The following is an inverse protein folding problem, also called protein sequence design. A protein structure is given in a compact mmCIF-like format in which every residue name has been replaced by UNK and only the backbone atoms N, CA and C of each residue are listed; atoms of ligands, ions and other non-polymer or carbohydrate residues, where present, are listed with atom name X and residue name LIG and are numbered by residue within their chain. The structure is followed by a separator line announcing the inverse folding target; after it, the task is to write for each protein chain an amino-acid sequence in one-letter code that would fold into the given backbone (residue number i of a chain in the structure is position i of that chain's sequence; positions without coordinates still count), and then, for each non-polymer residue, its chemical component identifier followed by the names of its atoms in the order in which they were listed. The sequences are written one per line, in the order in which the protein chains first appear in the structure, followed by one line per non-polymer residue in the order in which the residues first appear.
data_IF_417037964898
#
_entry.id   IF_417037964898
#
_cell.length_a   1.000
_cell.length_b   1.000
_cell.length_c   1.000
_cell.angle_alpha   90.00
_cell.angle_beta   90.00
_cell.angle_gamma   90.00
#
_symmetry.space_group_name_H-M   'P 1'
#
loop_
_entity.id
_entity.type
_entity.pdbx_description
1 polymer ?
#
# COMPACT_ATOMS: atom_id res chain seq x y z
N UNK A 1 81.16 -0.27 16.94
CA UNK A 1 81.31 -0.14 15.38
C UNK A 1 79.89 0.84 15.83
N UNK A 2 79.25 2.32 15.02
CA UNK A 2 78.10 2.46 14.61
C UNK A 2 77.48 2.89 15.83
N UNK A 3 76.69 4.21 16.07
CA UNK A 3 75.43 4.68 16.58
C UNK A 3 75.21 6.14 15.79
N UNK A 4 74.60 7.16 16.15
CA UNK A 4 73.24 6.92 17.04
C UNK A 4 71.61 7.45 15.64
N UNK A 5 70.43 7.24 16.31
CA UNK A 5 70.00 7.90 15.86
C UNK A 5 68.14 7.40 16.23
N UNK A 6 67.82 8.83 17.24
CA UNK A 6 66.49 8.88 17.69
C UNK A 6 65.86 9.90 16.84
N UNK A 7 64.72 10.01 15.97
CA UNK A 7 63.82 11.10 15.86
C UNK A 7 62.57 10.59 16.20
N UNK A 8 61.64 11.68 17.27
CA UNK A 8 61.94 12.54 17.09
C UNK A 8 60.73 13.63 16.65
N UNK A 9 59.32 13.39 16.76
CA UNK A 9 58.11 13.36 16.39
C UNK A 9 57.06 13.70 17.48
N UNK A 10 57.15 14.60 18.43
CA UNK A 10 56.40 15.77 19.00
C UNK A 10 55.35 15.67 18.03
N UNK A 11 53.93 16.11 19.25
CA UNK A 11 52.51 16.11 18.69
C UNK A 11 52.47 17.77 19.01
N UNK A 12 51.69 18.91 17.86
CA UNK A 12 51.67 19.40 18.70
C UNK A 12 50.21 19.42 19.53
N UNK A 13 49.75 20.51 20.52
CA UNK A 13 48.57 20.86 21.38
C UNK A 13 47.72 21.40 20.21
N UNK A 14 46.40 20.86 20.39
CA UNK A 14 45.62 21.80 19.84
C UNK A 14 45.06 23.05 20.58
N UNK A 15 45.17 24.01 19.91
CA UNK A 15 44.52 25.40 19.74
C UNK A 15 43.53 25.62 19.76
N UNK A 16 42.63 26.01 20.84
CA UNK A 16 41.36 26.31 21.17
C UNK A 16 41.08 27.57 20.74
N UNK A 17 40.09 27.57 19.68
CA UNK A 17 39.66 28.65 18.78
C UNK A 17 38.56 29.04 19.60
N UNK A 18 38.72 29.89 20.48
CA UNK A 18 37.46 30.80 20.90
C UNK A 18 37.13 31.89 19.95
N UNK A 19 35.75 31.25 19.54
CA UNK A 19 34.99 32.58 18.34
C UNK A 19 33.80 32.83 19.10
N UNK A 20 33.75 34.13 18.69
CA UNK A 20 32.90 35.43 19.99
C UNK A 20 31.26 35.19 19.94
N UNK A 21 30.67 34.90 20.83
CA UNK A 21 29.18 35.00 21.13
C UNK A 21 28.71 36.01 20.50
N UNK A 22 28.22 36.61 19.49
CA UNK A 22 27.33 37.30 18.93
C UNK A 22 25.98 37.60 19.42
N UNK A 23 25.58 38.45 20.12
CA UNK A 23 24.02 38.29 20.30
C UNK A 23 23.03 38.40 19.42
N UNK A 24 22.08 37.43 19.18
CA UNK A 24 21.52 37.05 18.77
C UNK A 24 20.10 37.94 19.43
N UNK A 25 19.44 39.04 19.24
CA UNK A 25 18.86 39.84 19.73
C UNK A 25 17.13 38.27 19.79
N UNK A 26 16.42 38.03 20.67
CA UNK A 26 15.27 37.05 20.83
C UNK A 26 14.29 38.20 20.34
N UNK A 27 13.73 37.53 19.01
CA UNK A 27 12.21 38.49 18.69
C UNK A 27 11.33 38.70 19.89
N UNK A 28 10.60 39.48 19.86
CA UNK A 28 9.55 39.93 21.31
C UNK A 28 8.36 39.39 20.71
N UNK A 29 7.70 38.24 21.04
CA UNK A 29 6.64 37.48 21.22
C UNK A 29 5.54 38.67 21.42
N UNK A 30 5.02 38.80 20.15
CA UNK A 30 3.52 39.59 20.52
C UNK A 30 2.29 38.18 20.62
N UNK A 31 1.64 38.74 21.91
CA UNK A 31 0.72 37.77 22.27
C UNK A 31 -0.52 38.07 21.43
N UNK A 32 -0.91 36.95 20.17
CA UNK A 32 -2.29 37.07 19.85
C UNK A 32 -3.09 36.56 20.06
N UNK A 33 -3.86 36.95 20.38
CA UNK A 33 -5.17 36.54 21.35
C UNK A 33 -5.81 36.23 19.70
N UNK A 34 -5.96 34.96 19.94
CA UNK A 34 -7.09 34.15 19.13
C UNK A 34 -7.60 33.35 19.38
N UNK A 35 -8.64 32.60 19.36
CA UNK A 35 -9.77 31.56 19.86
C UNK A 35 -9.22 30.53 19.24
N UNK A 36 -9.15 29.14 20.25
CA UNK A 36 -9.39 28.10 19.72
C UNK A 36 -10.49 27.81 19.06
N UNK A 37 -11.01 27.67 17.41
CA UNK A 37 -11.84 27.28 17.11
C UNK A 37 -11.77 25.74 16.68
N UNK A 38 -12.55 24.38 17.19
CA UNK A 38 -12.23 23.03 16.76
C UNK A 38 -12.17 23.32 15.67
N UNK A 39 -10.99 22.42 14.59
CA UNK A 39 -11.98 22.23 13.25
C UNK A 39 -12.26 20.80 13.44
N UNK A 40 -13.88 20.73 13.53
CA UNK A 40 -14.50 19.74 12.75
C UNK A 40 -14.26 18.94 11.62
N UNK A 41 -13.93 18.35 11.51
CA UNK A 41 -13.41 17.11 9.88
C UNK A 41 -15.02 17.02 9.19
N UNK A 42 -15.58 18.20 8.46
CA UNK A 42 -16.93 18.36 8.04
C UNK A 42 -16.24 18.63 6.56
N UNK A 43 -16.31 18.17 5.35
CA UNK A 43 -16.33 18.68 4.11
C UNK A 43 -15.38 17.78 3.77
N UNK A 44 -15.47 16.70 3.08
CA UNK A 44 -14.89 15.91 1.64
C UNK A 44 -15.89 16.31 0.99
N UNK A 45 -15.30 16.75 -0.06
CA UNK A 45 -15.52 17.60 -1.54
C UNK A 45 -15.96 16.47 -2.30
N UNK A 46 -16.84 16.06 -2.87
CA UNK A 46 -16.80 14.75 -3.72
C UNK A 46 -16.15 15.82 -5.17
N UNK A 47 -14.91 15.09 -5.79
CA UNK A 47 -14.22 15.49 -6.76
C UNK A 47 -15.00 14.64 -7.92
N UNK A 48 -16.01 14.58 -8.69
CA UNK A 48 -16.53 13.99 -9.61
C UNK A 48 -15.66 13.35 -10.54
N UNK A 49 -14.86 12.41 -10.13
CA UNK A 49 -13.80 11.26 -11.81
C UNK A 49 -14.93 10.56 -11.63
N UNK A 50 -14.33 10.58 -13.46
CA UNK A 50 -15.25 9.39 -14.47
C UNK A 50 -15.02 8.14 -13.67
N UNK A 51 -16.65 7.66 -13.42
CA UNK A 51 -16.36 6.22 -12.72
C UNK A 51 -15.96 5.51 -13.75
N UNK A 52 -14.85 4.66 -13.57
CA UNK A 52 -14.58 3.52 -14.04
C UNK A 52 -15.71 2.11 -13.63
N UNK A 53 -16.20 1.20 -14.12
CA UNK A 53 -17.61 0.68 -14.07
C UNK A 53 -17.19 0.26 -12.78
N UNK A 54 -18.53 -0.46 -11.89
CA UNK A 54 -18.30 -1.34 -10.40
C UNK A 54 -17.64 -2.85 -10.42
N UNK A 55 -17.73 -3.18 -11.75
CA UNK A 55 -16.81 -4.52 -11.97
C UNK A 55 -15.24 -4.07 -11.56
N UNK A 56 -14.33 -3.45 -10.99
CA UNK A 56 -12.90 -3.28 -11.19
C UNK A 56 -12.62 -3.13 -9.47
N UNK A 57 -13.72 -3.00 -8.66
CA UNK A 57 -13.70 -2.24 -7.13
C UNK A 57 -13.55 -3.78 -5.98
N UNK A 58 -12.69 -3.41 -5.47
CA UNK A 58 -13.16 -4.64 -4.19
C UNK A 58 -14.48 -4.32 -3.12
N UNK A 59 -15.49 -4.61 -3.86
CA UNK A 59 -16.94 -4.56 -3.09
C UNK A 59 -17.56 -5.39 -2.82
N UNK A 60 -17.11 -5.97 -1.83
CA UNK A 60 -17.70 -7.17 -1.13
C UNK A 60 -18.29 -6.23 0.24
N UNK A 61 -19.25 -6.49 0.43
CA UNK A 61 -20.26 -5.92 1.70
C UNK A 61 -19.77 -7.39 2.02
N UNK A 62 -19.19 -6.82 3.74
CA UNK A 62 -18.67 -7.76 5.13
C UNK A 62 -20.66 -7.70 5.99
N UNK A 63 -21.02 -8.95 5.52
CA UNK A 63 -22.43 -8.66 7.11
C UNK A 63 -21.98 -9.98 7.87
N UNK A 64 -21.86 -9.31 9.01
CA UNK A 64 -21.44 -9.96 10.22
C UNK A 64 -22.39 -10.93 10.79
N UNK A 65 -23.77 -11.30 9.87
CA UNK A 65 -24.80 -12.38 10.16
C UNK A 65 -24.59 -13.12 9.03
N UNK A 66 -24.48 -14.19 9.28
CA UNK A 66 -24.88 -15.39 8.54
C UNK A 66 -23.98 -16.32 7.73
N UNK A 67 -22.51 -15.63 7.55
CA UNK A 67 -21.22 -16.54 6.80
C UNK A 67 -20.87 -17.43 7.64
N UNK A 68 -20.80 -18.67 7.68
CA UNK A 68 -19.71 -19.52 8.38
C UNK A 68 -18.43 -19.13 8.39
N UNK A 69 -18.17 -19.39 9.66
CA UNK A 69 -16.50 -18.28 10.34
C UNK A 69 -15.69 -19.65 9.34
N UNK A 70 -14.39 -19.24 8.94
CA UNK A 70 -13.62 -19.93 8.16
C UNK A 70 -12.97 -20.88 8.64
N UNK A 71 -12.77 -22.09 8.08
CA UNK A 71 -12.34 -23.24 9.00
C UNK A 71 -10.49 -22.98 9.66
N UNK A 72 -9.97 -23.60 9.99
CA UNK A 72 -8.94 -22.90 10.55
C UNK A 72 -8.31 -23.84 9.15
N UNK A 73 -8.49 -24.91 8.50
CA UNK A 73 -7.85 -25.65 7.34
C UNK A 73 -7.68 -24.46 5.89
N UNK A 74 -9.30 -24.05 5.60
CA UNK A 74 -9.45 -23.51 4.80
C UNK A 74 -8.50 -22.23 4.85
N UNK A 75 -8.24 -21.39 6.42
CA UNK A 75 -7.79 -20.10 6.67
C UNK A 75 -6.09 -20.44 6.54
N UNK A 76 -6.00 -21.74 6.20
CA UNK A 76 -4.29 -22.20 6.25
C UNK A 76 -4.10 -22.14 4.37
N UNK A 77 -5.28 -22.47 3.85
CA UNK A 77 -4.90 -22.32 2.35
C UNK A 77 -5.09 -21.09 1.70
N UNK A 78 -5.98 -20.36 2.56
CA UNK A 78 -6.22 -18.91 2.22
C UNK A 78 -4.83 -18.13 2.43
N UNK A 79 -4.24 -18.56 3.72
CA UNK A 79 -2.89 -18.38 3.89
C UNK A 79 -1.83 -18.11 2.86
N UNK A 80 -1.74 -19.52 2.53
CA UNK A 80 -0.60 -19.93 1.24
C UNK A 80 -1.02 -19.21 0.21
N UNK A 81 -1.95 -19.18 -0.11
CA UNK A 81 -2.31 -18.57 -1.33
C UNK A 81 -2.09 -17.13 -1.54
N UNK A 82 -2.50 -16.15 0.20
CA UNK A 82 -1.97 -14.62 -0.10
C UNK A 82 -0.42 -14.78 0.08
N UNK A 83 0.30 -15.64 0.26
CA UNK A 83 1.35 -15.65 0.58
C UNK A 83 2.18 -15.99 -0.91
N UNK A 84 1.89 -16.47 -2.07
CA UNK A 84 1.96 -17.05 -3.27
C UNK A 84 1.90 -16.24 -4.12
N UNK A 85 0.94 -14.93 -4.04
CA UNK A 85 0.34 -14.00 -4.80
C UNK A 85 1.01 -13.30 -5.52
N UNK A 86 2.48 -12.97 -4.94
CA UNK A 86 3.57 -12.28 -5.51
C UNK A 86 4.05 -13.40 -6.73
N UNK A 87 4.15 -14.24 -6.39
CA UNK A 87 5.10 -15.21 -7.44
C UNK A 87 3.38 -15.54 -8.82
N UNK A 88 2.46 -15.59 -8.42
CA UNK A 88 1.49 -15.55 -9.05
C UNK A 88 1.03 -14.34 -10.43
N UNK A 89 1.43 -13.27 -9.22
CA UNK A 89 1.25 -12.14 -10.10
C UNK A 89 2.39 -11.75 -10.89
N UNK A 90 3.65 -12.12 -10.83
CA UNK A 90 4.36 -11.98 -11.67
C UNK A 90 4.59 -13.53 -12.49
N UNK A 91 4.27 -14.02 -12.52
CA UNK A 91 4.07 -15.35 -13.34
C UNK A 91 2.72 -15.64 -14.48
N UNK A 92 1.83 -14.17 -14.02
CA UNK A 92 0.62 -14.07 -14.93
C UNK A 92 1.20 -13.13 -15.90
N UNK A 93 1.93 -11.73 -15.45
CA UNK A 93 2.18 -10.89 -16.48
C UNK A 93 3.51 -11.10 -17.15
N UNK A 94 4.34 -12.37 -17.41
CA UNK A 94 5.09 -13.30 -18.77
C UNK A 94 3.59 -13.36 -19.72
N UNK A 95 2.82 -13.34 -19.41
CA UNK A 95 1.86 -13.76 -20.42
C UNK A 95 1.53 -12.59 -21.27
N UNK A 96 1.84 -11.39 -20.82
CA UNK A 96 1.06 -10.18 -21.55
C UNK A 96 2.40 -9.35 -22.09
N UNK A 97 3.03 -9.27 -23.07
CA UNK A 97 4.30 -8.55 -23.79
C UNK A 97 4.00 -6.90 -23.26
N UNK A 98 5.84 -6.43 -23.20
CA UNK A 98 5.59 -5.08 -22.59
C UNK A 98 4.88 -3.77 -23.17
N UNK A 99 5.02 -3.76 -24.57
CA UNK A 99 4.09 -3.22 -25.34
C UNK A 99 2.39 -2.83 -25.12
N UNK A 100 2.20 -4.23 -25.03
CA UNK A 100 0.43 -3.56 -24.30
C UNK A 100 -0.23 -3.05 -22.82
N UNK A 101 1.44 -2.85 -22.05
CA UNK A 101 1.29 -2.47 -20.52
C UNK A 101 0.72 -0.88 -20.56
N UNK A 102 0.81 -0.18 -21.56
CA UNK A 102 0.31 0.94 -21.33
C UNK A 102 -1.24 1.11 -21.88
N UNK A 103 -1.97 -0.01 -22.93
CA UNK A 103 -2.54 0.24 -23.31
C UNK A 103 -3.87 0.45 -22.55
N UNK A 104 -4.77 1.25 -22.74
CA UNK A 104 -6.25 1.19 -22.60
C UNK A 104 -7.63 1.16 -23.37
N UNK A 105 -8.15 0.47 -23.40
CA UNK A 105 -9.40 -0.30 -24.15
C UNK A 105 -10.20 1.28 -23.98
N UNK A 106 -10.94 1.25 -25.09
CA UNK A 106 -11.84 2.67 -25.40
C UNK A 106 -12.94 2.82 -24.15
N UNK A 107 -13.18 1.28 -23.39
CA UNK A 107 -14.52 1.82 -22.12
C UNK A 107 -13.52 2.33 -21.13
N UNK A 108 -12.33 2.98 -20.96
CA UNK A 108 -11.85 3.69 -19.91
C UNK A 108 -11.20 2.55 -18.57
N UNK A 109 -10.86 1.22 -19.06
CA UNK A 109 -10.25 0.30 -18.07
C UNK A 109 -8.99 0.88 -17.60
N UNK A 110 -8.43 0.40 -16.51
CA UNK A 110 -7.34 0.58 -16.14
C UNK A 110 -6.21 -0.59 -16.63
N UNK A 111 -4.88 0.33 -17.42
CA UNK A 111 -4.44 -0.76 -18.22
C UNK A 111 -3.50 -1.54 -17.52
N UNK A 112 -2.32 -2.33 -17.63
CA UNK A 112 -1.98 -3.72 -17.00
C UNK A 112 -1.26 -2.92 -16.40
N UNK A 113 0.02 -1.48 -16.58
CA UNK A 113 0.54 -1.31 -15.48
C UNK A 113 -0.13 -0.46 -14.76
N UNK A 114 -1.40 0.13 -14.72
CA UNK A 114 -2.22 0.79 -13.56
C UNK A 114 -2.48 0.05 -12.94
N UNK A 115 -2.88 -1.42 -13.04
CA UNK A 115 -3.47 -2.48 -12.28
C UNK A 115 -2.30 -2.74 -11.48
N UNK A 116 -1.10 -3.14 -11.94
CA UNK A 116 0.47 -3.23 -10.93
C UNK A 116 0.54 -2.37 -9.86
N UNK A 117 0.35 -1.11 -9.61
CA UNK A 117 0.61 0.31 -9.23
C UNK A 117 -0.80 -0.09 -8.46
N UNK A 118 -1.94 -0.10 -9.00
CA UNK A 118 -3.23 -0.49 -7.98
C UNK A 118 -2.98 -1.24 -6.90
N UNK A 119 -2.73 -2.87 -7.33
CA UNK A 119 -2.24 -3.59 -6.56
C UNK A 119 -1.62 -3.42 -5.74
N UNK A 120 0.02 -2.95 -5.71
CA UNK A 120 0.33 -2.40 -4.53
C UNK A 120 0.05 -1.55 -3.48
N UNK A 121 -0.91 -0.51 -3.91
CA UNK A 121 -1.31 0.41 -3.26
C UNK A 121 -2.43 0.26 -2.29
N UNK A 122 -3.21 -0.59 -3.07
CA UNK A 122 -3.72 -1.90 -2.25
C UNK A 122 -3.75 -2.68 -0.96
N UNK A 123 -2.29 -3.24 -1.32
CA UNK A 123 -1.55 -3.96 -0.09
C UNK A 123 -1.20 -2.75 0.91
N UNK A 124 -0.27 -1.96 0.17
CA UNK A 124 -0.14 -1.00 1.53
C UNK A 124 -1.27 -0.41 2.58
N UNK A 125 -2.33 -0.41 1.74
CA UNK A 125 -3.77 0.04 2.47
C UNK A 125 -4.02 -1.12 3.43
N UNK A 126 -3.89 -2.49 2.88
CA UNK A 126 -4.41 -3.58 3.78
C UNK A 126 -3.10 -3.98 4.59
N UNK A 127 -2.17 -3.57 4.17
CA UNK A 127 -0.94 -3.82 5.24
C UNK A 127 -1.36 -3.35 6.53
N UNK A 128 -1.31 -1.55 6.68
CA UNK A 128 -2.02 -1.02 7.50
C UNK A 128 -2.89 -1.48 8.08
N UNK A 129 -4.38 -1.98 7.81
CA UNK A 129 -5.67 -2.19 8.07
C UNK A 129 -5.36 -3.50 9.03
N UNK A 130 -4.15 -4.41 8.30
CA UNK A 130 -4.24 -5.58 9.13
C UNK A 130 -3.73 -5.40 10.51
N UNK A 131 -3.13 -4.53 10.81
CA UNK A 131 -2.17 -4.21 12.00
C UNK A 131 -3.21 -3.87 13.00
N UNK A 132 -3.92 -2.96 12.20
CA UNK A 132 -5.12 -2.36 13.21
C UNK A 132 -6.09 -2.84 13.32
N UNK A 133 -6.58 -4.37 12.91
CA UNK A 133 -7.60 -5.05 12.76
C UNK A 133 -6.39 -6.46 13.86
N UNK A 134 -5.54 -6.39 13.97
CA UNK A 134 -4.85 -7.42 15.19
C UNK A 134 -4.55 -6.38 16.56
N UNK A 135 -4.29 -5.27 16.39
CA UNK A 135 -3.92 -4.21 17.84
C UNK A 135 -4.66 -3.47 18.29
N UNK A 136 -5.63 -3.04 17.56
CA UNK A 136 -6.70 -2.32 17.21
C UNK A 136 -8.36 -2.18 17.07
N UNK A 137 -8.30 -3.59 17.67
CA UNK A 137 -9.65 -4.11 17.66
C UNK A 137 -11.29 -3.20 17.75
N UNK A 138 -11.54 -2.72 17.14
CA UNK A 138 -13.28 -2.03 16.97
C UNK A 138 -13.10 -1.10 16.16
N UNK A 139 -11.79 -0.29 15.76
CA UNK A 139 -11.78 0.57 15.32
C UNK A 139 -12.36 1.24 14.06
N UNK A 140 -12.39 1.98 13.42
CA UNK A 140 -12.77 2.61 12.13
C UNK A 140 -11.64 1.81 11.11
N UNK A 141 -11.84 1.64 9.98
CA UNK A 141 -10.59 1.70 8.89
C UNK A 141 -10.69 2.96 8.13
N UNK A 142 -9.91 3.40 7.35
CA UNK A 142 -9.31 4.30 6.24
C UNK A 142 -9.94 3.65 5.04
N UNK A 143 -10.77 4.21 4.17
CA UNK A 143 -11.14 3.97 3.01
C UNK A 143 -10.32 4.99 2.19
N UNK A 144 -10.44 4.47 1.02
CA UNK A 144 -9.66 5.59 -0.19
C UNK A 144 -10.47 5.22 -1.65
N UNK A 145 -10.54 6.24 -2.35
CA UNK A 145 -10.79 6.33 -3.56
C UNK A 145 -9.67 5.89 -4.67
N UNK A 146 -9.80 5.40 -5.27
CA UNK A 146 -8.88 4.20 -5.83
C UNK A 146 -8.44 4.53 -6.83
N UNK A 147 -9.74 5.75 -7.34
CA UNK A 147 -9.97 5.90 -9.04
C UNK A 147 -9.45 7.73 -8.63
N UNK A 148 -9.90 8.36 -7.82
CA UNK A 148 -8.85 9.28 -7.14
C UNK A 148 -7.24 9.00 -7.09
N UNK A 149 -6.52 7.83 -6.88
CA UNK A 149 -5.20 7.89 -6.49
C UNK A 149 -4.65 7.64 -7.72
N UNK A 150 -5.31 6.58 -8.64
CA UNK A 150 -4.85 5.99 -10.27
C UNK A 150 -4.70 7.83 -10.93
N UNK A 151 -5.58 8.32 -10.67
CA UNK A 151 -5.41 9.52 -11.44
C UNK A 151 -4.10 10.71 -10.62
N UNK A 152 -4.75 11.02 -9.26
CA UNK A 152 -3.82 11.85 -8.77
C UNK A 152 -2.55 11.78 -8.69
N UNK A 153 -2.42 10.67 -8.89
CA UNK A 153 -0.83 10.29 -8.72
C UNK A 153 -0.40 9.53 -9.76
N UNK A 154 -0.92 9.93 -11.19
CA UNK A 154 -0.56 9.59 -12.35
C UNK A 154 0.03 7.90 -12.40
N UNK A 155 -0.63 6.75 -12.14
CA UNK A 155 -0.16 5.87 -12.20
C UNK A 155 0.67 5.78 -13.24
N UNK A 156 0.27 5.96 -14.54
CA UNK A 156 0.47 6.01 -15.70
C UNK A 156 1.86 5.70 -15.99
N UNK A 157 2.38 6.91 -15.65
CA UNK A 157 3.88 7.30 -15.09
C UNK A 157 4.64 6.85 -14.03
N UNK A 158 4.15 5.41 -13.49
CA UNK A 158 5.00 5.06 -12.38
C UNK A 158 6.03 4.37 -13.05
N UNK A 159 7.02 3.60 -11.81
CA UNK A 159 8.05 2.86 -12.45
C UNK A 159 6.86 1.83 -12.19
N UNK A 160 6.31 0.56 -12.69
CA UNK A 160 5.83 -0.40 -12.35
C UNK A 160 6.90 -1.54 -11.67
N UNK A 161 7.68 -1.88 -11.78
CA UNK A 161 9.12 -2.42 -11.25
C UNK A 161 8.98 -2.33 -9.85
N UNK A 162 9.21 -1.27 -9.35
CA UNK A 162 9.55 -0.71 -8.33
C UNK A 162 8.12 -1.14 -7.31
N UNK A 163 6.94 -0.59 -8.02
CA UNK A 163 5.88 -1.17 -7.40
C UNK A 163 5.42 -2.86 -7.43
N UNK A 164 5.91 -3.54 -7.97
CA UNK A 164 6.43 -4.96 -7.55
C UNK A 164 7.04 -5.05 -6.44
N UNK A 165 8.42 -4.90 -6.90
CA UNK A 165 9.13 -5.24 -4.99
C UNK A 165 8.50 -4.51 -4.03
N UNK A 166 7.69 -3.67 -3.77
CA UNK A 166 7.25 -3.03 -3.00
C UNK A 166 6.05 -3.64 -2.72
N UNK A 167 5.33 -3.92 -3.68
CA UNK A 167 4.22 -5.50 -3.26
C UNK A 167 4.57 -6.45 -2.56
N UNK A 168 6.02 -6.87 -2.79
CA UNK A 168 6.97 -8.76 -2.65
C UNK A 168 6.82 -8.20 -1.01
N UNK A 169 7.77 -7.23 -0.61
CA UNK A 169 8.33 -6.35 0.60
C UNK A 169 6.80 -6.48 1.78
N UNK A 170 5.72 -5.71 1.42
CA UNK A 170 4.55 -5.59 2.23
C UNK A 170 3.72 -6.57 2.42
N UNK A 171 3.57 -7.80 1.17
CA UNK A 171 2.91 -8.87 1.00
C UNK A 171 3.56 -10.02 2.17
N UNK A 172 5.04 -10.27 1.90
CA UNK A 172 5.89 -10.65 2.80
C UNK A 172 5.94 -10.29 4.45
N UNK A 173 5.77 -9.26 4.88
CA UNK A 173 5.80 -8.68 5.73
C UNK A 173 4.98 -8.67 6.90
N UNK A 174 2.84 -8.77 5.86
CA UNK A 174 1.67 -8.82 6.81
C UNK A 174 1.93 -11.01 6.84
N UNK A 175 2.74 -11.70 6.04
CA UNK A 175 2.60 -12.94 5.84
C UNK A 175 2.77 -13.16 7.15
N UNK A 176 4.23 -12.66 7.25
CA UNK A 176 4.99 -12.98 8.48
C UNK A 176 4.48 -13.40 9.87
N UNK A 177 3.31 -12.13 10.18
CA UNK A 177 3.07 -11.48 11.23
C UNK A 177 1.67 -12.04 11.25
N UNK A 178 0.78 -12.69 10.22
CA UNK A 178 -0.28 -13.38 10.91
C UNK A 178 -0.24 -15.00 10.88
N UNK A 179 1.00 -15.48 10.01
CA UNK A 179 0.82 -17.33 9.87
C UNK A 179 1.05 -17.77 11.33
N UNK A 180 1.36 -16.85 12.58
CA UNK A 180 1.82 -17.25 13.83
C UNK A 180 0.60 -16.85 14.90
N UNK A 181 -0.64 -15.75 14.15
CA UNK A 181 -2.06 -15.67 15.54
C UNK A 181 -2.52 -16.39 15.80
N UNK A 182 -3.17 -16.00 17.37
CA UNK A 182 -3.95 -16.84 18.37
C UNK A 182 -5.43 -17.04 18.27
N UNK A 183 -5.65 -18.24 17.60
CA UNK A 183 -7.10 -18.28 16.96
C UNK A 183 -8.29 -16.93 16.98
N UNK A 184 -8.26 -16.67 17.90
CA UNK A 184 -8.91 -15.96 19.02
C UNK A 184 -9.25 -14.35 18.01
N UNK A 185 -7.32 -13.99 17.18
CA UNK A 185 -7.17 -12.90 16.98
C UNK A 185 -8.32 -12.58 15.77
N UNK A 186 -8.36 -13.93 14.85
CA UNK A 186 -8.69 -13.98 13.51
C UNK A 186 -10.38 -13.29 13.43
N UNK A 187 -11.07 -14.04 14.36
CA UNK A 187 -12.25 -12.93 14.88
C UNK A 187 -12.13 -11.29 15.32
N UNK A 188 -11.42 -10.78 15.71
CA UNK A 188 -11.11 -9.54 15.78
C UNK A 188 -11.83 -8.53 14.26
N UNK A 189 -12.39 -7.36 14.67
CA UNK A 189 -13.57 -6.70 13.88
C UNK A 189 -12.76 -5.42 13.86
N UNK A 190 -12.93 -4.70 12.73
CA UNK A 190 -12.91 -3.54 12.17
C UNK A 190 -14.01 -2.43 11.34
N UNK A 191 -14.22 -1.33 11.84
CA UNK A 191 -15.55 -0.52 10.68
C UNK A 191 -14.90 -0.56 9.55
N UNK A 192 -15.25 -1.04 8.54
CA UNK A 192 -14.98 -0.18 7.02
C UNK A 192 -16.17 0.82 7.03
N UNK A 193 -15.61 1.96 6.25
CA UNK A 193 -17.20 2.82 6.11
C UNK A 193 -17.37 2.75 4.98
N UNK A 194 -17.38 1.93 4.05
CA UNK A 194 -17.89 1.58 2.88
C UNK A 194 -18.44 -0.27 2.73
N UNK A 195 -18.03 -0.77 3.87
CA UNK A 195 -18.27 -2.44 3.59
C UNK A 195 -18.69 -2.89 4.88
N UNK A 196 -19.24 -1.89 6.07
CA UNK A 196 -19.33 -2.87 7.16
C UNK A 196 -18.04 -3.28 8.15
N UNK A 197 -18.87 -3.96 9.32
CA UNK A 197 -18.02 -4.71 10.39
C UNK A 197 -17.26 -5.89 8.88
N UNK A 198 -15.91 -5.82 9.58
CA UNK A 198 -14.88 -6.53 8.91
C UNK A 198 -14.28 -7.36 9.91
N UNK A 199 -14.14 -8.66 9.86
CA UNK A 199 -13.39 -9.34 10.60
C UNK A 199 -11.77 -9.48 9.70
N UNK A 200 -11.04 -10.37 10.82
CA UNK A 200 -9.96 -10.55 10.01
C UNK A 200 -9.57 -11.71 9.07
N UNK A 201 -10.36 -12.62 9.30
CA UNK A 201 -11.29 -13.59 8.36
C UNK A 201 -11.47 -13.04 6.82
N UNK A 202 -12.10 -11.77 7.10
CA UNK A 202 -12.78 -11.07 5.89
C UNK A 202 -11.53 -10.63 5.14
N UNK A 203 -11.08 -9.77 5.96
CA UNK A 203 -9.93 -9.18 5.12
C UNK A 203 -8.63 -10.20 4.85
N UNK A 204 -8.62 -11.33 5.14
CA UNK A 204 -7.92 -12.16 4.38
C UNK A 204 -8.53 -12.73 3.29
N UNK A 205 -9.80 -13.45 2.92
CA UNK A 205 -10.70 -13.54 2.20
C UNK A 205 -10.37 -12.45 0.78
N UNK A 206 -10.35 -10.94 1.79
CA UNK A 206 -10.52 -9.85 0.48
C UNK A 206 -9.20 -9.63 0.14
N UNK A 207 -8.08 -10.08 0.38
CA UNK A 207 -6.49 -9.77 0.04
C UNK A 207 -6.53 -10.81 -0.76
N UNK A 208 -6.33 -12.22 -0.71
CA UNK A 208 -6.17 -13.12 -0.97
C UNK A 208 -6.97 -13.26 -2.65
N UNK A 209 -7.86 -13.16 -2.57
CA UNK A 209 -8.55 -13.09 -4.22
C UNK A 209 -8.13 -12.00 -4.59
N UNK A 210 -7.87 -10.75 -4.00
CA UNK A 210 -7.37 -9.53 -4.74
C UNK A 210 -6.81 -9.68 -6.24
N UNK A 211 -5.62 -10.27 -6.07
CA UNK A 211 -4.68 -10.92 -6.90
C UNK A 211 -4.50 -11.20 -8.29
N UNK A 212 -5.36 -12.60 -8.24
CA UNK A 212 -6.32 -13.65 -8.76
C UNK A 212 -7.59 -12.73 -9.54
N UNK A 213 -8.23 -11.41 -9.27
CA UNK A 213 -9.12 -10.69 -9.32
C UNK A 213 -8.62 -9.97 -10.89
N UNK A 214 -7.30 -9.06 -10.46
CA UNK A 214 -6.69 -8.35 -11.51
C UNK A 214 -6.07 -8.90 -12.09
N UNK A 215 -5.10 -9.97 -11.82
CA UNK A 215 -4.96 -10.59 -13.15
C UNK A 215 -6.14 -11.47 -14.71
N UNK A 216 -7.47 -11.63 -13.77
CA UNK A 216 -8.90 -11.63 -14.88
C UNK A 216 -8.88 -10.45 -15.52
N UNK A 217 -8.25 -9.36 -15.02
CA UNK A 217 -8.87 -7.88 -15.51
C UNK A 217 -7.93 -7.75 -16.40
N UNK A 218 -6.61 -7.94 -16.40
CA UNK A 218 -5.37 -7.58 -17.09
C UNK A 218 -5.36 -8.51 -17.88
N UNK A 219 -5.95 -9.85 -18.39
CA UNK A 219 -5.78 -10.94 -19.42
C UNK A 219 -7.41 -9.91 -20.27
N UNK A 220 -8.49 -10.05 -20.10
CA UNK A 220 -9.57 -9.02 -20.54
C UNK A 220 -9.23 -7.82 -21.29
N UNK A 221 -8.22 -6.70 -20.41
CA UNK A 221 -7.59 -5.73 -21.33
C UNK A 221 -6.49 -6.38 -22.11
N UNK A 222 -5.50 -7.45 -22.47
CA UNK A 222 -4.83 -8.38 -23.38
C UNK A 222 -5.88 -8.80 -24.32
N UNK A 223 -6.63 -9.37 -23.91
CA UNK A 223 -7.73 -9.91 -25.07
C UNK A 223 -8.53 -9.07 -26.00
N UNK A 224 -8.81 -7.48 -25.31
CA UNK A 224 -9.31 -6.32 -26.28
C UNK A 224 -8.33 -5.83 -26.98
N UNK A 225 -7.08 -5.73 -26.96
CA UNK A 225 -5.34 -5.62 -27.51
C UNK A 225 -5.59 -6.19 -28.98
N UNK A 226 -5.58 -7.30 -28.67
CA UNK A 226 -5.54 -8.42 -29.82
C UNK A 226 -7.15 -8.95 -30.95
N UNK A 227 -8.13 -8.08 -30.20
CA UNK A 227 -8.90 -8.02 -30.99
C UNK A 227 -9.20 -6.91 -32.13
N UNK A 228 -8.12 -5.99 -31.51
CA UNK A 228 -8.07 -4.26 -32.21
C UNK A 228 -6.63 -4.63 -33.48
N UNK A 229 -5.85 -5.11 -32.88
CA UNK A 229 -4.25 -5.47 -33.72
C UNK A 229 -4.57 -6.33 -34.78
N UNK A 230 -5.52 -7.26 -34.77
CA UNK A 230 -5.82 -8.32 -35.82
C UNK A 230 -7.32 -7.56 -37.08
N UNK A 231 -7.69 -6.52 -36.61
CA UNK A 231 -8.61 -5.65 -36.92
C UNK A 231 -8.38 -4.86 -38.21
N UNK A 232 -6.95 -5.02 -37.86
CA UNK A 232 -5.93 -3.64 -39.38
C UNK A 232 -5.47 -4.50 -40.08
#
# INVERSE_FOLDING_TARGET
MVGPGRDGHTHPPLRRRQESLRHVRKPRRQRRQGGAERVTLRGYLKVRHPKVPRRWSLGRRYDCGGAAAITPDERTRKLESYRDAYGRLVDGLKQFPRDIWQFRDAHGCWSIHELVVHITDSEANSYVRCRRLIAESGETLMAYDENAWATSLDYHDQNPDEALELFRLLRHRTYTIIESLPEETWSHTAHHPENGNMTLDDWLETYESHVPEHLQHMRENYDAWMAQDNSG
#
